data_IF_136340568116
#
_entry.id   IF_136340568116
#
_cell.length_a   1.000
_cell.length_b   1.000
_cell.length_c   1.000
_cell.angle_alpha   90.00
_cell.angle_beta   90.00
_cell.angle_gamma   90.00
#
_symmetry.space_group_name_H-M   'P 1'
#
loop_
_entity.id
_entity.type
_entity.pdbx_description
1 polymer ?
#
# COMPACT_ATOMS: atom_id res chain seq x y z
N UNK A 1 23.55 11.19 26.45
CA UNK A 1 22.63 10.35 26.54
C UNK A 1 20.93 11.17 25.75
N UNK A 2 20.58 10.41 24.71
CA UNK A 2 20.03 9.37 24.53
C UNK A 2 18.50 9.68 25.17
N UNK A 3 17.17 10.40 24.27
CA UNK A 3 15.85 10.05 24.20
C UNK A 3 14.95 10.70 23.75
N UNK A 4 15.62 10.56 22.29
CA UNK A 4 14.59 10.81 21.44
C UNK A 4 13.53 9.87 21.06
N UNK A 5 12.21 10.16 21.88
CA UNK A 5 11.32 9.35 22.18
C UNK A 5 10.41 9.05 20.61
N UNK A 6 10.61 7.62 19.97
CA UNK A 6 10.09 7.37 18.55
C UNK A 6 8.49 7.70 19.13
N UNK A 7 8.20 8.91 17.57
CA UNK A 7 6.21 8.25 17.45
C UNK A 7 5.99 7.32 17.43
N UNK A 8 5.52 6.77 18.32
CA UNK A 8 4.47 5.39 17.99
C UNK A 8 3.42 5.93 17.51
N UNK A 9 3.40 5.88 16.13
CA UNK A 9 1.74 6.22 15.62
C UNK A 9 0.88 5.16 15.75
N UNK A 10 0.19 4.60 16.90
CA UNK A 10 -1.08 3.98 17.44
C UNK A 10 -1.93 4.39 17.10
N UNK A 11 -3.03 4.13 15.69
CA UNK A 11 -3.50 4.69 14.81
C UNK A 11 -5.12 4.68 15.36
N UNK A 12 -5.72 5.78 14.85
CA UNK A 12 -7.24 5.63 15.15
C UNK A 12 -7.79 6.98 14.40
N UNK A 13 -8.60 6.28 13.43
CA UNK A 13 -9.61 7.19 13.06
C UNK A 13 -9.82 8.80 11.89
N UNK A 14 -8.75 9.09 11.87
CA UNK A 14 -8.33 10.27 11.26
C UNK A 14 -8.17 9.28 9.13
N UNK A 15 -8.81 10.31 8.42
CA UNK A 15 -8.65 9.65 6.87
C UNK A 15 -7.15 9.46 6.55
N UNK A 16 -6.75 8.35 6.71
CA UNK A 16 -5.49 8.19 6.56
C UNK A 16 -5.23 8.01 5.26
N UNK A 17 -4.25 8.98 4.79
CA UNK A 17 -3.84 8.94 3.47
C UNK A 17 -3.07 7.37 3.38
N UNK A 18 -3.48 6.76 2.24
CA UNK A 18 -3.14 5.75 1.68
C UNK A 18 -2.13 5.88 0.89
N UNK A 19 -2.03 6.61 0.10
CA UNK A 19 -0.66 7.18 -0.75
C UNK A 19 0.69 6.59 -0.37
N UNK A 20 0.98 6.65 0.90
CA UNK A 20 2.72 6.17 1.41
C UNK A 20 2.62 4.73 1.33
N UNK A 21 1.58 3.90 1.32
CA UNK A 21 0.94 2.73 1.30
C UNK A 21 1.45 1.80 -0.58
N UNK A 22 0.57 2.95 -1.30
CA UNK A 22 0.82 2.84 -2.39
C UNK A 22 2.70 2.43 -3.00
N UNK A 23 2.73 4.19 -2.27
CA UNK A 23 4.43 4.22 -2.62
C UNK A 23 5.42 2.69 -2.52
N UNK A 24 4.74 2.32 -1.03
CA UNK A 24 5.79 1.01 -0.23
C UNK A 24 5.71 -0.01 -1.08
N UNK A 25 4.47 -0.22 -2.05
CA UNK A 25 3.88 -1.05 -2.76
C UNK A 25 4.55 -1.29 -4.16
N UNK A 26 4.56 0.34 -4.56
CA UNK A 26 5.62 0.22 -6.04
C UNK A 26 7.15 0.60 -5.63
N UNK A 27 7.56 0.52 -4.22
CA UNK A 27 9.15 0.10 -4.04
C UNK A 27 9.42 -1.17 -4.02
N UNK A 28 8.56 -1.96 -2.88
CA UNK A 28 8.48 -3.54 -2.82
C UNK A 28 8.39 -4.46 -3.74
N UNK A 29 7.34 -4.22 -4.73
CA UNK A 29 7.23 -4.84 -5.89
C UNK A 29 6.91 -4.22 -7.58
N UNK A 30 7.95 -3.12 -7.78
CA UNK A 30 7.93 -2.39 -8.98
C UNK A 30 7.28 -3.28 -10.54
N UNK A 31 7.79 -4.35 -10.31
CA UNK A 31 7.29 -4.92 -11.63
C UNK A 31 6.09 -5.31 -11.65
N UNK A 32 4.93 -5.26 -10.43
CA UNK A 32 3.75 -5.47 -10.09
C UNK A 32 3.03 -3.75 -10.17
N UNK A 33 3.06 -3.01 -9.54
CA UNK A 33 2.82 -1.94 -9.02
C UNK A 33 3.67 -0.40 -9.48
N UNK A 34 3.07 0.54 -10.20
CA UNK A 34 3.90 1.21 -10.79
C UNK A 34 3.51 2.60 -11.20
N UNK A 35 3.21 3.28 -10.40
CA UNK A 35 2.08 4.80 -10.26
C UNK A 35 2.14 6.18 -11.24
N UNK A 36 3.42 5.85 -12.24
CA UNK A 36 3.90 6.27 -13.50
C UNK A 36 3.19 5.90 -14.85
N UNK A 37 3.61 4.47 -14.84
CA UNK A 37 3.24 3.81 -15.67
C UNK A 37 2.17 2.55 -15.46
N UNK A 38 1.53 2.60 -14.28
CA UNK A 38 0.63 1.16 -14.08
C UNK A 38 0.55 0.26 -15.80
N UNK A 39 0.39 -0.98 -15.16
CA UNK A 39 0.09 -2.23 -15.81
C UNK A 39 -1.69 -2.65 -15.27
N UNK A 40 -2.18 -3.06 -15.91
CA UNK A 40 -3.25 -3.98 -15.57
C UNK A 40 -2.70 -5.23 -14.27
N UNK A 41 -3.09 -5.28 -13.60
CA UNK A 41 -2.88 -6.43 -12.47
C UNK A 41 -3.94 -7.45 -12.39
N UNK A 42 -2.57 -8.80 -12.81
CA UNK A 42 -2.98 -10.05 -12.51
C UNK A 42 -4.26 -10.34 -12.20
N UNK A 43 -5.56 -10.94 -11.85
CA UNK A 43 -6.18 -11.24 -11.52
C UNK A 43 -5.70 -12.01 -10.15
N UNK A 44 -5.85 -11.62 -8.61
CA UNK A 44 -5.53 -12.78 -7.54
C UNK A 44 -4.52 -12.27 -7.03
N UNK A 45 -4.00 -10.49 -7.71
CA UNK A 45 -2.90 -10.13 -7.02
C UNK A 45 -3.19 -9.22 -5.60
N UNK A 46 -4.76 -8.84 -5.72
CA UNK A 46 -5.30 -8.19 -4.51
C UNK A 46 -5.31 -9.09 -3.49
N UNK A 47 -5.90 -10.47 -3.69
CA UNK A 47 -5.63 -11.59 -2.35
C UNK A 47 -3.97 -11.60 -2.34
N UNK A 48 -3.43 -11.81 -2.64
CA UNK A 48 -1.49 -12.16 -2.71
C UNK A 48 -0.88 -10.65 -1.85
N UNK A 49 -1.31 -9.92 -1.98
CA UNK A 49 -1.07 -8.42 -1.25
C UNK A 49 -1.98 -8.60 -0.06
N UNK A 50 -3.00 -8.43 -0.15
CA UNK A 50 -3.63 -8.76 1.36
C UNK A 50 -3.28 -9.58 2.31
N UNK A 51 -2.28 -11.28 1.84
CA UNK A 51 -1.92 -12.05 2.68
C UNK A 51 -0.13 -11.37 2.83
N UNK A 52 -0.49 -10.28 2.55
CA UNK A 52 1.64 -10.14 3.21
C UNK A 52 1.47 -8.79 3.98
N UNK A 53 0.31 -8.62 4.40
CA UNK A 53 0.05 -7.69 5.63
C UNK A 53 -0.21 -8.69 6.78
N UNK A 54 0.82 -7.93 7.62
CA UNK A 54 1.27 -9.45 9.05
C UNK A 54 1.91 -9.59 8.96
N UNK A 55 2.36 -9.91 8.13
CA UNK A 55 3.85 -11.47 7.25
C UNK A 55 4.85 -10.56 6.96
N UNK A 56 4.81 -9.74 6.19
CA UNK A 56 6.06 -9.18 4.92
C UNK A 56 6.38 -7.92 6.38
N UNK A 57 7.96 -8.14 6.79
CA UNK A 57 8.73 -7.16 7.15
C UNK A 57 8.32 -5.48 7.10
N UNK A 58 7.91 -5.34 5.87
CA UNK A 58 7.49 -3.74 5.33
C UNK A 58 6.25 -3.54 5.46
N UNK A 59 5.73 -4.25 5.64
CA UNK A 59 3.89 -4.62 5.69
C UNK A 59 3.53 -5.16 6.84
N UNK A 60 4.13 -5.29 8.08
CA UNK A 60 3.80 -5.68 9.37
C UNK A 60 2.56 -4.89 9.89
N UNK A 61 3.14 -3.39 10.01
CA UNK A 61 2.34 -2.51 10.85
C UNK A 61 0.91 -2.27 10.31
N UNK A 62 0.76 -2.33 8.47
CA UNK A 62 0.01 -2.01 7.65
C UNK A 62 -2.00 -2.88 7.80
N UNK A 63 -2.39 -1.92 8.52
CA UNK A 63 -3.68 -2.83 8.55
C UNK A 63 -4.37 -3.11 7.36
N UNK A 64 -4.74 -5.01 7.35
CA UNK A 64 -5.52 -5.45 5.88
C UNK A 64 -6.09 -4.14 5.51
N UNK A 65 -7.18 -3.49 6.04
CA UNK A 65 -8.47 -2.59 5.67
C UNK A 65 -7.20 -1.41 4.98
N UNK A 66 -6.37 -1.09 5.22
CA UNK A 66 -5.45 0.52 4.83
C UNK A 66 -5.16 -0.57 3.38
N UNK A 67 -4.55 -1.55 3.44
CA UNK A 67 -3.91 -1.96 2.27
C UNK A 67 -4.97 -2.42 1.26
N UNK A 68 -6.05 -2.53 1.59
CA UNK A 68 -7.04 -3.07 0.25
C UNK A 68 -8.00 -1.57 -0.30
N UNK A 69 -7.67 -0.73 0.94
CA UNK A 69 -8.38 1.01 0.99
C UNK A 69 -6.81 1.16 -0.43
N UNK A 70 -5.51 0.88 -0.38
CA UNK A 70 -4.85 1.46 -1.30
C UNK A 70 -4.85 1.03 -2.47
N UNK A 71 -5.17 -0.40 -2.67
CA UNK A 71 -5.14 -0.89 -3.54
C UNK A 71 -6.63 -0.36 -4.59
N UNK A 72 -7.65 -0.24 -4.03
CA UNK A 72 -8.35 0.33 -4.37
C UNK A 72 -8.14 1.65 -5.08
N UNK A 73 -7.64 2.90 -4.32
CA UNK A 73 -7.25 3.96 -4.76
C UNK A 73 -5.89 3.78 -6.00
N UNK A 74 -5.12 2.91 -5.69
CA UNK A 74 -4.39 2.32 -6.71
C UNK A 74 -5.18 2.21 -8.22
N UNK A 75 -6.08 1.00 -8.51
CA UNK A 75 -7.00 0.75 -9.77
C UNK A 75 -7.54 1.74 -9.90
N UNK A 76 -8.60 2.71 -9.52
CA UNK A 76 -9.19 3.87 -9.72
C UNK A 76 -8.73 5.12 -10.03
N UNK A 77 -7.33 4.68 -9.94
CA UNK A 77 -6.36 5.96 -10.50
C UNK A 77 -6.64 6.44 -12.34
N UNK A 78 -6.58 7.49 -12.31
CA UNK A 78 -6.69 8.42 -13.91
C UNK A 78 -6.04 7.39 -14.69
N UNK A 79 -4.41 7.10 -14.29
CA UNK A 79 -3.52 6.18 -15.01
C UNK A 79 -3.81 5.09 -14.92
N UNK A 80 -3.99 4.59 -13.99
CA UNK A 80 -4.17 3.29 -13.91
C UNK A 80 -5.51 3.14 -15.06
N UNK A 81 -6.67 3.59 -14.83
CA UNK A 81 -7.90 3.51 -15.72
C UNK A 81 -7.68 3.79 -17.40
N UNK A 82 -6.76 4.31 -17.84
CA UNK A 82 -6.07 4.65 -19.13
C UNK A 82 -5.10 3.52 -19.47
N UNK A 83 -4.80 2.45 -18.57
CA UNK A 83 -3.83 1.36 -18.71
C UNK A 83 -5.01 0.08 -19.19
N UNK A 84 -5.98 0.21 -18.75
CA UNK A 84 -6.80 -0.67 -19.00
C UNK A 84 -7.53 -1.02 -20.67
#
# INVERSE_FOLDING_TARGET
>A
MKHSRPLILRGSGMLQDVNPIIDRLCELFPAVFNRHTPKPLKIGVGREVLALAGVHPALMEVARTDLRRALKVYTQAFRYRQAL
#
